data_IF_509724184716
#
_entry.id   IF_509724184716
#
_cell.length_a   1.000
_cell.length_b   1.000
_cell.length_c   1.000
_cell.angle_alpha   90.00
_cell.angle_beta   90.00
_cell.angle_gamma   90.00
#
_symmetry.space_group_name_H-M   'P 1'
#
loop_
_entity.id
_entity.type
_entity.pdbx_description
1 polymer ?
#
# COMPACT_ATOMS: atom_id res chain seq x y z
N UNK A 1 20.99 -35.25 33.49
CA UNK A 1 20.04 -36.40 32.98
C UNK A 1 18.67 -35.95 32.36
N UNK A 2 19.46 -34.77 31.60
CA UNK A 2 17.94 -34.00 31.01
C UNK A 2 18.21 -33.61 29.51
N UNK A 3 18.98 -34.06 28.93
CA UNK A 3 19.32 -33.83 27.42
C UNK A 3 18.66 -34.38 26.03
N UNK A 4 18.01 -35.68 26.61
CA UNK A 4 17.21 -36.44 25.55
C UNK A 4 15.98 -36.32 25.54
N UNK A 5 15.13 -35.58 26.77
CA UNK A 5 13.88 -35.85 26.04
C UNK A 5 13.92 -34.23 25.73
N UNK A 6 14.77 -33.51 26.05
CA UNK A 6 14.25 -32.43 25.39
C UNK A 6 14.58 -31.89 23.87
N UNK A 7 15.79 -32.92 23.65
CA UNK A 7 15.80 -32.78 22.51
C UNK A 7 15.25 -33.43 20.94
N UNK A 8 14.28 -34.75 21.99
CA UNK A 8 13.36 -35.03 21.45
C UNK A 8 11.61 -34.32 21.31
N UNK A 9 11.55 -33.54 22.01
CA UNK A 9 10.51 -32.72 22.54
C UNK A 9 10.63 -31.48 21.04
N UNK A 10 11.85 -31.09 21.42
CA UNK A 10 12.41 -30.04 20.38
C UNK A 10 12.13 -30.80 18.54
N UNK A 11 12.68 -32.30 18.42
CA UNK A 11 12.89 -32.27 17.30
C UNK A 11 10.70 -32.71 16.65
N UNK A 12 10.22 -33.11 18.03
CA UNK A 12 8.89 -33.32 17.65
C UNK A 12 8.14 -31.78 17.05
N UNK A 13 8.62 -30.95 17.33
CA UNK A 13 8.27 -29.31 17.68
C UNK A 13 8.61 -28.91 16.06
N UNK A 14 9.93 -29.30 15.84
CA UNK A 14 10.72 -28.61 14.21
C UNK A 14 9.86 -29.74 13.03
N UNK A 15 9.37 -30.94 13.64
CA UNK A 15 8.65 -31.65 12.81
C UNK A 15 6.97 -31.11 12.25
N UNK A 16 6.51 -31.00 13.78
CA UNK A 16 5.04 -30.92 13.65
C UNK A 16 5.24 -29.44 12.95
N UNK A 17 5.92 -28.01 13.26
CA UNK A 17 6.68 -27.11 12.54
C UNK A 17 6.69 -26.80 11.35
N UNK A 18 7.16 -27.67 10.52
CA UNK A 18 7.80 -28.39 9.54
C UNK A 18 6.39 -28.40 8.19
N UNK A 19 5.60 -29.04 8.64
CA UNK A 19 3.81 -29.05 8.22
C UNK A 19 3.22 -27.64 7.82
N UNK A 20 3.22 -27.08 9.13
CA UNK A 20 2.41 -26.04 9.00
C UNK A 20 3.36 -24.90 8.41
N UNK A 21 5.03 -24.65 8.43
CA UNK A 21 5.54 -24.17 7.84
C UNK A 21 5.71 -24.22 6.17
N UNK A 22 5.66 -25.34 5.57
CA UNK A 22 5.09 -25.57 4.24
C UNK A 22 3.98 -25.33 3.71
N UNK A 23 2.49 -25.63 4.62
CA UNK A 23 1.60 -24.68 3.97
C UNK A 23 1.11 -23.42 4.18
N UNK A 24 2.09 -23.13 5.01
CA UNK A 24 2.33 -20.91 4.58
C UNK A 24 2.92 -20.88 3.68
N UNK A 25 4.07 -21.36 3.31
CA UNK A 25 4.59 -21.19 2.09
C UNK A 25 3.95 -21.39 0.66
N UNK A 26 2.94 -22.21 1.08
CA UNK A 26 2.51 -22.84 -0.33
C UNK A 26 1.02 -21.76 -0.44
N UNK A 27 0.57 -21.79 1.14
CA UNK A 27 -1.18 -20.43 1.32
C UNK A 27 -0.11 -18.85 0.71
N UNK A 28 0.70 -18.49 0.87
CA UNK A 28 1.43 -17.69 0.23
C UNK A 28 1.91 -17.28 -0.95
N UNK A 29 2.32 -18.63 -1.75
CA UNK A 29 2.44 -18.81 -3.14
C UNK A 29 1.37 -18.40 -3.87
N UNK A 30 -0.05 -18.85 -3.45
CA UNK A 30 -1.04 -18.99 -4.00
C UNK A 30 -1.97 -17.61 -4.29
N UNK A 31 -1.59 -16.64 -2.86
CA UNK A 31 -2.59 -15.46 -2.67
C UNK A 31 -1.71 -14.46 -3.55
N UNK A 32 -0.13 -14.48 -2.93
CA UNK A 32 0.87 -13.80 -3.38
C UNK A 32 1.17 -13.61 -5.13
N UNK A 33 1.20 -14.93 -5.36
CA UNK A 33 1.05 -15.36 -6.74
C UNK A 33 0.38 -14.62 -7.76
N UNK A 34 -0.51 -14.36 -7.70
CA UNK A 34 -1.67 -13.74 -8.67
C UNK A 34 -1.11 -12.00 -8.56
N UNK A 35 -1.56 -11.05 -7.21
CA UNK A 35 -0.78 -9.90 -7.62
C UNK A 35 0.72 -9.74 -7.94
N UNK A 36 1.54 -10.30 -7.43
CA UNK A 36 2.71 -10.19 -7.75
C UNK A 36 3.04 -10.60 -9.71
N UNK A 37 2.38 -11.70 -10.58
CA UNK A 37 2.02 -11.93 -11.54
C UNK A 37 1.77 -10.64 -12.40
N UNK A 38 0.47 -9.80 -11.52
CA UNK A 38 -0.12 -8.78 -12.17
C UNK A 38 0.97 -7.53 -11.98
N UNK A 39 1.17 -7.58 -11.07
CA UNK A 39 2.62 -6.45 -10.78
C UNK A 39 3.74 -6.36 -11.96
N UNK A 40 3.82 -8.15 -12.46
CA UNK A 40 5.28 -7.91 -13.66
C UNK A 40 4.48 -7.79 -14.82
N UNK A 41 3.36 -8.22 -15.15
CA UNK A 41 2.72 -7.61 -16.38
C UNK A 41 2.23 -6.64 -16.23
N UNK A 42 1.88 -5.69 -15.49
CA UNK A 42 1.98 -4.00 -15.51
C UNK A 42 3.20 -3.47 -15.62
N UNK A 43 3.86 -4.16 -15.36
CA UNK A 43 5.32 -2.95 -15.26
C UNK A 43 6.14 -2.41 -16.65
N UNK A 44 5.88 -3.24 -17.45
CA UNK A 44 6.33 -2.57 -18.63
C UNK A 44 5.31 -1.44 -19.28
N UNK A 45 4.06 -1.54 -19.59
CA UNK A 45 3.46 -0.60 -19.84
C UNK A 45 3.10 0.11 -18.92
N UNK A 46 3.62 0.26 -17.42
CA UNK A 46 3.82 1.33 -16.42
C UNK A 46 4.75 1.69 -16.91
N UNK A 47 6.04 1.60 -17.06
CA UNK A 47 7.15 2.21 -17.76
C UNK A 47 6.85 3.40 -19.03
N UNK A 48 6.23 2.41 -20.05
CA UNK A 48 5.86 3.61 -21.50
C UNK A 48 4.78 4.68 -20.59
N UNK A 49 4.26 4.16 -19.91
CA UNK A 49 2.89 5.20 -19.74
C UNK A 49 3.33 6.44 -18.93
N UNK A 50 4.14 5.75 -17.65
CA UNK A 50 4.62 6.97 -16.97
C UNK A 50 5.68 8.10 -17.93
N UNK A 51 6.99 7.54 -18.71
CA UNK A 51 7.21 8.24 -19.47
C UNK A 51 6.55 9.36 -20.42
N UNK A 52 5.37 8.88 -21.13
CA UNK A 52 4.17 9.60 -21.92
C UNK A 52 3.99 10.77 -20.70
N UNK A 53 3.63 10.66 -19.19
CA UNK A 53 2.89 11.79 -18.56
C UNK A 53 3.75 12.30 -17.60
N UNK A 54 5.06 12.17 -18.19
CA UNK A 54 6.09 12.73 -17.32
C UNK A 54 5.79 14.34 -17.60
N UNK A 55 5.60 14.92 -18.57
CA UNK A 55 5.41 15.84 -18.42
C UNK A 55 4.28 16.88 -17.64
N UNK A 56 2.97 16.21 -17.39
CA UNK A 56 1.97 16.33 -16.76
C UNK A 56 2.06 16.18 -15.39
N UNK A 57 3.26 16.34 -15.17
CA UNK A 57 3.72 16.10 -13.90
C UNK A 57 5.16 17.09 -13.51
N UNK A 58 5.28 17.58 -14.52
CA UNK A 58 6.88 18.40 -14.11
C UNK A 58 6.57 19.67 -13.44
N UNK A 59 5.52 20.71 -13.83
CA UNK A 59 4.97 21.72 -12.77
C UNK A 59 3.69 21.26 -11.38
N UNK A 60 3.82 19.75 -11.10
CA UNK A 60 2.82 19.73 -9.72
C UNK A 60 3.22 19.45 -8.75
N UNK A 61 2.84 20.08 -7.94
CA UNK A 61 3.42 19.89 -6.44
C UNK A 61 3.28 18.91 -5.70
N UNK A 62 2.91 17.72 -6.55
CA UNK A 62 3.05 15.92 -6.19
C UNK A 62 4.12 15.12 -6.99
N UNK A 63 4.83 16.31 -7.78
CA UNK A 63 5.76 15.54 -8.33
C UNK A 63 7.00 14.50 -7.53
N UNK A 64 7.23 15.01 -6.07
CA UNK A 64 8.09 14.33 -5.35
C UNK A 64 8.07 13.15 -5.08
N UNK A 65 6.41 13.13 -5.22
CA UNK A 65 5.90 11.88 -4.24
C UNK A 65 5.74 10.88 -5.17
N UNK A 66 5.02 11.29 -6.28
CA UNK A 66 5.05 10.82 -8.19
C UNK A 66 6.19 10.02 -7.75
N UNK A 67 6.99 10.71 -7.99
CA UNK A 67 9.16 10.25 -8.67
C UNK A 67 8.97 9.19 -7.63
N UNK A 68 8.87 9.64 -6.38
CA UNK A 68 9.21 8.60 -5.14
C UNK A 68 8.75 7.07 -5.47
N UNK A 69 7.40 7.13 -5.93
CA UNK A 69 6.66 6.43 -5.90
C UNK A 69 7.40 5.15 -7.40
N UNK A 70 7.54 6.45 -8.49
CA UNK A 70 7.81 5.79 -9.74
C UNK A 70 9.03 4.79 -9.34
N UNK A 71 10.11 5.40 -9.09
CA UNK A 71 11.67 4.84 -8.96
C UNK A 71 11.37 3.58 -8.00
N UNK A 72 10.49 4.34 -6.63
CA UNK A 72 10.82 2.93 -5.82
C UNK A 72 9.91 1.51 -6.61
N UNK A 73 9.08 1.57 -7.13
CA UNK A 73 8.28 0.33 -7.90
C UNK A 73 9.48 0.04 -9.21
N UNK A 74 10.28 1.19 -9.73
CA UNK A 74 11.12 0.83 -10.70
C UNK A 74 12.12 -0.05 -10.30
N UNK A 75 12.63 0.48 -9.50
CA UNK A 75 14.13 0.19 -9.08
C UNK A 75 13.97 -1.10 -8.17
N UNK A 76 13.59 -0.43 -6.92
CA UNK A 76 13.29 -1.54 -6.19
C UNK A 76 12.60 -3.32 -6.07
N UNK A 77 11.04 -3.17 -6.18
CA UNK A 77 10.32 -4.22 -6.99
C UNK A 77 11.29 -5.22 -7.53
N UNK A 78 11.72 -4.11 -9.14
CA UNK A 78 12.68 -4.87 -9.85
C UNK A 78 13.20 -5.60 -9.52
N UNK A 79 14.20 -5.13 -8.46
CA UNK A 79 15.69 -5.34 -7.76
C UNK A 79 15.15 -6.89 -7.06
N UNK A 80 13.73 -6.78 -6.20
CA UNK A 80 13.19 -7.56 -5.39
C UNK A 80 13.26 -9.02 -6.45
N UNK A 81 12.29 -8.93 -7.42
CA UNK A 81 12.07 -9.96 -8.00
C UNK A 81 13.18 -10.79 -8.60
N UNK A 82 14.26 -9.36 -9.54
CA UNK A 82 15.62 -10.40 -9.76
C UNK A 82 16.11 -10.92 -8.85
N UNK A 83 16.39 -10.66 -7.67
CA UNK A 83 17.46 -10.95 -6.19
C UNK A 83 16.76 -12.49 -6.20
N UNK A 84 14.86 -12.61 -6.16
CA UNK A 84 14.35 -13.52 -5.93
C UNK A 84 14.86 -14.90 -6.56
N UNK A 85 14.51 -14.35 -8.48
CA UNK A 85 14.58 -15.85 -9.10
C UNK A 85 16.51 -16.04 -9.36
N UNK A 86 17.41 -15.39 -8.50
CA UNK A 86 18.78 -15.72 -8.80
C UNK A 86 18.56 -16.33 -7.61
N UNK A 87 18.12 -16.14 -6.07
CA UNK A 87 18.29 -17.02 -4.99
C UNK A 87 17.34 -18.60 -5.35
N UNK A 88 16.70 -18.62 -5.93
CA UNK A 88 15.74 -19.74 -6.62
C UNK A 88 16.48 -20.61 -7.31
N UNK A 89 17.57 -19.55 -8.54
CA UNK A 89 18.41 -20.55 -9.43
C UNK A 89 19.58 -21.31 -8.70
N UNK A 90 20.38 -20.09 -7.56
CA UNK A 90 21.31 -21.00 -6.63
C UNK A 90 21.07 -22.14 -5.90
N UNK A 91 19.94 -21.86 -5.87
CA UNK A 91 19.16 -23.25 -4.44
C UNK A 91 19.30 -24.04 -5.62
N UNK A 92 18.97 -24.31 -6.61
CA UNK A 92 18.69 -25.15 -7.74
C UNK A 92 20.05 -25.99 -8.25
N UNK A 93 21.34 -24.92 -8.01
CA UNK A 93 22.14 -25.71 -8.82
C UNK A 93 23.21 -25.70 -7.64
N UNK A 94 23.65 -24.81 -6.58
CA UNK A 94 24.25 -25.22 -5.64
C UNK A 94 24.42 -25.62 -4.02
N UNK A 95 23.69 -25.48 -3.36
CA UNK A 95 22.95 -25.53 -2.20
C UNK A 95 22.28 -24.66 -1.56
N UNK A 96 21.39 -25.35 -0.86
CA UNK A 96 20.24 -25.18 0.32
C UNK A 96 20.79 -23.67 1.10
N UNK A 97 22.00 -24.00 1.87
CA UNK A 97 22.13 -23.35 3.00
C UNK A 97 22.81 -21.93 1.92
N UNK A 98 23.62 -21.69 1.00
CA UNK A 98 23.99 -20.36 0.25
C UNK A 98 22.91 -20.05 0.15
N UNK A 99 21.75 -20.43 -0.41
CA UNK A 99 20.50 -20.02 -0.73
C UNK A 99 19.85 -19.25 -0.27
N UNK A 100 19.84 -19.79 1.52
CA UNK A 100 18.95 -19.34 2.93
C UNK A 100 20.12 -17.72 3.31
N UNK A 101 21.23 -18.19 2.95
CA UNK A 101 21.75 -16.99 3.72
C UNK A 101 21.76 -15.56 2.68
N UNK A 102 21.71 -15.87 1.30
CA UNK A 102 21.85 -15.10 0.12
C UNK A 102 20.22 -14.53 0.28
N UNK A 103 18.88 -15.27 0.90
CA UNK A 103 17.73 -14.80 1.38
C UNK A 103 17.11 -13.98 2.07
N UNK A 104 18.04 -13.89 3.43
CA UNK A 104 18.34 -13.30 4.29
C UNK A 104 18.58 -11.98 4.44
N UNK A 105 20.02 -12.21 3.64
CA UNK A 105 20.83 -10.97 3.31
C UNK A 105 20.39 -10.06 1.82
N UNK A 106 19.36 -10.43 1.26
CA UNK A 106 19.18 -9.87 -0.12
C UNK A 106 17.62 -9.42 -0.22
N UNK A 107 16.85 -10.48 -0.08
CA UNK A 107 15.07 -10.54 -0.17
C UNK A 107 14.85 -9.89 1.29
N UNK A 108 15.12 -10.26 2.34
CA UNK A 108 14.56 -9.59 3.15
C UNK A 108 14.89 -8.18 3.27
N UNK A 109 15.68 -7.54 3.51
CA UNK A 109 16.26 -5.93 3.48
C UNK A 109 15.24 -5.48 2.24
N UNK A 110 14.84 -6.00 1.03
CA UNK A 110 14.50 -5.18 0.19
C UNK A 110 12.58 -5.58 0.43
N UNK A 111 12.36 -6.60 0.87
CA UNK A 111 10.55 -6.43 1.60
C UNK A 111 10.52 -5.86 2.65
N UNK A 112 11.30 -5.64 3.64
CA UNK A 112 11.40 -4.46 5.15
C UNK A 112 11.40 -2.64 3.96
N UNK A 113 12.19 -2.83 3.16
CA UNK A 113 12.37 -1.59 2.46
C UNK A 113 11.27 -1.22 1.64
N UNK A 114 10.24 -2.09 0.92
CA UNK A 114 9.05 -1.88 0.26
C UNK A 114 7.87 -1.98 1.10
N UNK A 115 7.91 -2.74 2.21
CA UNK A 115 7.16 -2.27 3.15
C UNK A 115 6.66 -0.78 4.01
N UNK A 116 8.31 -0.23 4.00
CA UNK A 116 7.99 0.92 4.98
C UNK A 116 7.57 2.17 3.68
N UNK A 117 7.68 1.70 2.41
CA UNK A 117 7.22 2.58 1.17
C UNK A 117 5.70 2.48 0.81
N UNK A 118 5.29 1.10 0.81
CA UNK A 118 4.15 0.99 0.82
C UNK A 118 3.34 1.57 2.35
N UNK A 119 3.26 1.85 3.25
CA UNK A 119 2.75 2.42 4.66
C UNK A 119 3.02 3.70 4.23
N UNK A 120 3.94 4.24 4.01
CA UNK A 120 4.75 5.70 4.00
C UNK A 120 4.08 6.30 3.17
N UNK A 121 3.35 6.04 1.93
CA UNK A 121 2.83 6.29 0.47
C UNK A 121 1.36 6.52 0.80
N UNK A 122 0.52 5.72 1.40
CA UNK A 122 -0.15 5.32 2.40
C UNK A 122 -1.22 6.27 2.95
N UNK A 123 0.11 6.43 3.85
CA UNK A 123 -0.43 7.62 5.04
C UNK A 123 -0.21 9.35 3.98
N UNK A 124 1.12 9.46 3.46
CA UNK A 124 0.92 10.45 2.44
C UNK A 124 -0.11 10.97 1.42
N UNK A 125 -0.75 10.05 1.00
CA UNK A 125 -2.03 10.52 -0.01
C UNK A 125 -2.95 10.72 0.99
N UNK A 126 -3.08 9.82 2.17
CA UNK A 126 -4.21 9.98 3.13
C UNK A 126 -4.30 11.39 3.81
N UNK A 127 -3.00 11.97 3.90
CA UNK A 127 -2.82 13.25 4.73
C UNK A 127 -2.72 14.47 3.57
N UNK A 128 -2.82 13.87 2.23
CA UNK A 128 -2.98 14.96 1.07
C UNK A 128 -4.60 14.95 0.73
N UNK A 129 -4.72 14.35 1.32
CA UNK A 129 -6.98 14.19 0.62
C UNK A 129 -7.53 14.64 1.98
N UNK A 130 -7.16 14.32 3.06
CA UNK A 130 -7.40 15.38 4.08
C UNK A 130 -7.38 16.58 4.19
N UNK A 131 -5.98 17.20 3.82
CA UNK A 131 -6.09 18.29 3.82
C UNK A 131 -6.63 19.30 2.17
N UNK A 132 -6.97 18.50 1.74
CA UNK A 132 -7.45 18.83 0.12
C UNK A 132 -8.78 18.64 0.52
N UNK A 133 -9.48 18.18 0.85
CA UNK A 133 -11.39 17.88 1.56
C UNK A 133 -11.26 19.71 2.64
N UNK A 134 -10.10 19.54 3.56
CA UNK A 134 -10.11 20.74 4.35
C UNK A 134 -10.19 21.80 3.40
N UNK A 135 -9.28 22.23 2.94
CA UNK A 135 -8.93 23.00 1.47
C UNK A 135 -10.25 23.47 0.68
N UNK A 136 -10.91 22.57 0.10
CA UNK A 136 -12.28 22.67 -0.22
C UNK A 136 -13.25 23.68 0.20
N UNK A 137 -13.48 23.37 1.46
CA UNK A 137 -14.53 23.82 2.21
C UNK A 137 -14.00 25.44 2.10
N UNK A 138 -13.17 26.12 2.34
CA UNK A 138 -12.35 27.18 2.26
C UNK A 138 -13.03 28.40 1.01
N UNK A 139 -13.42 29.35 1.32
CA UNK A 139 -13.41 30.56 0.48
C UNK A 139 -11.81 30.34 -0.88
N UNK A 140 -12.73 30.74 -2.18
CA UNK A 140 -11.88 30.26 -3.09
C UNK A 140 -10.72 31.56 -3.05
N UNK A 141 -10.59 32.94 -2.39
CA UNK A 141 -9.55 33.34 -1.81
C UNK A 141 -8.72 33.13 -0.74
N UNK A 142 -9.13 32.30 0.20
CA UNK A 142 -8.79 31.87 1.18
C UNK A 142 -7.95 29.91 1.18
N UNK A 143 -7.86 29.13 0.04
CA UNK A 143 -7.28 28.18 -0.41
C UNK A 143 -6.15 28.44 -0.90
N UNK A 144 -5.37 27.77 0.13
CA UNK A 144 -3.89 27.27 0.01
C UNK A 144 -3.72 25.86 -0.86
N UNK A 145 -2.50 26.04 -2.10
CA UNK A 145 -2.34 24.81 -2.76
C UNK A 145 -1.19 24.33 -1.70
N UNK A 146 -0.89 23.11 -1.66
CA UNK A 146 0.25 22.60 -1.72
C UNK A 146 1.81 22.75 -2.20
N UNK A 147 2.53 23.68 -1.78
CA UNK A 147 3.66 23.78 -2.47
C UNK A 147 4.84 22.88 -2.99
N UNK A 148 5.66 22.43 -3.91
CA UNK A 148 6.28 20.97 -4.08
C UNK A 148 7.21 21.17 -2.66
N UNK A 149 7.69 21.98 -2.34
CA UNK A 149 8.75 21.50 -0.77
C UNK A 149 7.91 21.16 0.29
N UNK A 150 6.83 21.40 0.29
CA UNK A 150 5.85 21.27 1.54
C UNK A 150 5.34 19.50 1.36
N UNK A 151 5.20 19.26 -0.37
CA UNK A 151 4.70 17.77 -0.63
C UNK A 151 6.14 16.87 -0.09
N UNK A 152 7.56 17.44 -0.42
CA UNK A 152 8.53 16.75 -0.45
C UNK A 152 8.91 16.33 1.11
N UNK A 153 8.67 17.59 1.95
CA UNK A 153 8.95 17.25 3.58
C UNK A 153 7.76 16.33 4.10
N UNK A 154 6.63 16.44 3.74
CA UNK A 154 5.85 15.15 4.00
C UNK A 154 6.02 14.06 3.46
N UNK A 155 6.52 13.57 2.36
CA UNK A 155 7.03 12.47 1.80
C UNK A 155 8.20 12.02 2.42
N UNK A 156 9.07 12.42 2.77
CA UNK A 156 10.29 11.75 3.86
C UNK A 156 9.94 12.37 5.24
N UNK A 157 9.25 12.85 5.43
CA UNK A 157 9.12 13.19 6.94
C UNK A 157 8.08 11.99 7.52
N UNK A 158 7.38 11.14 6.85
CA UNK A 158 6.52 10.17 6.64
C UNK A 158 7.46 8.93 7.02
N UNK A 159 8.23 8.94 6.05
CA UNK A 159 8.82 7.90 5.56
C UNK A 159 9.94 7.92 6.93
N UNK A 160 10.58 8.85 7.06
CA UNK A 160 11.59 8.66 8.78
C UNK A 160 10.75 7.94 9.57
N UNK A 161 9.24 8.62 9.93
CA UNK A 161 8.78 8.33 10.90
C UNK A 161 8.43 6.75 10.66
N UNK A 162 7.89 6.03 9.70
CA UNK A 162 7.63 4.61 9.83
C UNK A 162 9.08 3.92 9.81
N UNK A 163 10.25 4.48 9.24
CA UNK A 163 12.10 3.31 9.44
C UNK A 163 12.09 3.89 11.01
N UNK A 164 11.52 4.80 11.71
CA UNK A 164 11.80 5.11 13.23
C UNK A 164 11.04 4.22 13.87
N UNK A 165 9.66 4.20 13.63
CA UNK A 165 8.91 3.40 14.46
C UNK A 165 9.24 1.83 14.28
N UNK A 166 10.02 1.24 13.35
CA UNK A 166 10.03 -0.28 12.69
C UNK A 166 11.60 -0.41 13.24
N UNK A 167 12.85 0.43 13.66
CA UNK A 167 13.66 0.62 14.38
C UNK A 167 13.28 0.09 15.75
N UNK A 168 12.52 0.83 16.32
CA UNK A 168 11.86 1.07 17.45
C UNK A 168 11.43 -0.68 18.24
N UNK A 169 10.83 -1.06 17.41
CA UNK A 169 10.16 -1.83 17.20
C UNK A 169 11.57 -3.25 17.33
N UNK A 170 12.46 -2.75 16.72
CA UNK A 170 13.61 -3.94 16.02
C UNK A 170 14.23 -4.49 17.84
N UNK A 171 14.78 -3.26 17.64
CA UNK A 171 15.23 -2.99 19.16
C UNK A 171 14.26 -3.43 20.48
N UNK A 172 13.00 -3.40 20.72
CA UNK A 172 12.16 -4.02 21.48
C UNK A 172 12.59 -5.99 21.38
N UNK A 173 12.12 -5.89 20.22
CA UNK A 173 11.95 -7.67 20.23
C UNK A 173 13.60 -7.83 20.51
N UNK A 174 14.55 -7.88 19.87
CA UNK A 174 15.95 -8.41 20.44
C UNK A 174 16.20 -8.26 22.16
N UNK A 175 15.31 -7.00 22.52
CA UNK A 175 15.71 -7.05 24.04
C UNK A 175 15.00 -8.18 24.70
N UNK A 176 13.74 -8.56 23.96
CA UNK A 176 13.00 -9.74 24.49
C UNK A 176 13.40 -10.82 24.02
N UNK A 177 13.87 -11.41 22.90
CA UNK A 177 14.72 -12.51 22.38
C UNK A 177 16.20 -12.38 23.73
N UNK A 178 16.79 -11.14 24.30
CA UNK A 178 17.92 -11.65 24.76
C UNK A 178 17.45 -12.27 26.63
N UNK A 179 15.76 -11.10 26.82
CA UNK A 179 15.43 -11.86 28.03
C UNK A 179 15.10 -13.29 27.75
N UNK A 180 15.05 -14.02 26.90
CA UNK A 180 14.29 -15.17 26.89
C UNK A 180 12.67 -15.66 27.08
N UNK A 181 12.15 -14.60 27.66
CA UNK A 181 10.63 -14.75 27.83
C UNK A 181 9.78 -14.67 26.47
N UNK A 182 9.37 -15.40 26.05
CA UNK A 182 8.30 -15.92 24.84
C UNK A 182 7.21 -15.44 25.26
N UNK A 183 6.79 -15.35 26.13
CA UNK A 183 5.69 -13.88 26.38
C UNK A 183 5.73 -12.89 26.23
N UNK A 184 6.85 -12.46 26.08
CA UNK A 184 7.06 -10.67 25.72
C UNK A 184 6.81 -10.63 24.83
N UNK A 185 7.05 -11.45 23.42
CA UNK A 185 6.82 -11.12 22.17
C UNK A 185 5.27 -10.60 21.62
N UNK A 186 4.23 -10.41 22.73
CA UNK A 186 2.80 -10.47 22.75
C UNK A 186 2.71 -8.83 22.24
N UNK A 187 3.56 -8.30 23.15
CA UNK A 187 4.02 -6.77 23.24
C UNK A 187 4.29 -6.14 22.12
N UNK A 188 5.21 -6.43 21.55
CA UNK A 188 5.70 -6.35 19.91
C UNK A 188 4.78 -6.40 18.98
N UNK A 189 4.08 -7.89 19.05
CA UNK A 189 3.01 -7.67 17.95
C UNK A 189 1.81 -7.33 18.28
N UNK A 190 1.38 -6.95 19.61
CA UNK A 190 0.58 -6.19 19.60
C UNK A 190 0.73 -4.47 19.12
N UNK A 191 1.42 -4.19 19.54
CA UNK A 191 1.73 -2.69 19.11
C UNK A 191 1.91 -2.22 17.30
N UNK A 192 2.78 -3.84 16.82
CA UNK A 192 2.28 -3.67 14.97
C UNK A 192 0.79 -3.74 14.99
N UNK A 193 0.06 -4.88 15.32
CA UNK A 193 -1.33 -4.45 15.13
C UNK A 193 -1.92 -3.07 15.09
N UNK A 194 -2.04 -2.65 16.44
CA UNK A 194 -2.49 -1.33 16.09
C UNK A 194 -1.88 -0.61 15.46
N UNK A 195 -0.50 -0.17 15.22
CA UNK A 195 -0.05 0.46 14.28
C UNK A 195 -0.47 0.06 12.68
N UNK A 196 -1.21 -1.05 12.57
CA UNK A 196 -1.32 -1.11 11.24
C UNK A 196 -2.91 -0.70 10.89
N UNK A 197 -3.88 -0.99 12.38
CA UNK A 197 -5.20 -0.35 12.41
C UNK A 197 -5.06 1.25 11.91
N UNK A 198 -3.99 1.25 12.95
CA UNK A 198 -4.63 3.07 12.71
C UNK A 198 -4.15 3.64 11.23
N UNK A 199 -2.97 2.70 10.92
CA UNK A 199 -3.16 3.05 9.10
C UNK A 199 -4.04 3.16 8.44
N UNK A 200 -4.62 1.89 8.36
CA UNK A 200 -5.68 1.81 7.91
C UNK A 200 -6.86 2.68 8.07
N UNK A 201 -7.32 2.92 9.31
CA UNK A 201 -8.15 4.08 9.83
C UNK A 201 -8.09 5.61 8.73
N UNK A 202 -6.78 5.57 8.70
CA UNK A 202 -6.15 7.03 8.12
C UNK A 202 -6.70 6.96 6.80
N UNK A 203 -6.30 5.52 5.95
CA UNK A 203 -6.84 5.59 4.35
C UNK A 203 -8.52 5.58 4.18
N UNK A 204 -9.16 5.38 5.34
CA UNK A 204 -10.53 4.97 5.37
C UNK A 204 -11.05 6.56 5.58
N UNK A 205 -10.53 6.77 6.07
CA UNK A 205 -10.89 8.60 5.87
C UNK A 205 -10.50 8.93 4.96
N UNK A 206 -9.11 9.19 4.69
CA UNK A 206 -8.39 9.73 3.54
C UNK A 206 -10.03 9.63 2.32
N UNK A 207 -10.05 8.53 2.08
CA UNK A 207 -11.19 8.04 0.58
C UNK A 207 -12.43 8.65 1.42
N UNK A 208 -12.94 8.49 2.18
CA UNK A 208 -14.09 9.53 2.81
C UNK A 208 -14.32 10.85 2.40
N UNK A 209 -13.13 11.29 2.72
CA UNK A 209 -12.69 12.84 2.31
C UNK A 209 -12.80 12.66 0.49
N UNK A 210 -12.13 12.14 0.24
CA UNK A 210 -12.07 11.96 -1.85
C UNK A 210 -13.61 11.68 -1.81
N UNK A 211 -14.11 11.18 -1.40
CA UNK A 211 -15.76 10.56 -2.03
C UNK A 211 -16.28 12.18 -1.64
N UNK A 212 -16.46 12.97 -0.40
CA UNK A 212 -16.36 14.41 0.15
C UNK A 212 -16.74 15.84 -0.42
N UNK A 213 -15.99 15.59 -1.46
CA UNK A 213 -15.13 16.67 -2.07
C UNK A 213 -16.07 16.59 -3.66
N UNK A 214 -16.96 17.42 -4.16
CA UNK A 214 -17.73 17.85 -4.97
C UNK A 214 -17.37 18.34 -6.30
N UNK A 215 -15.72 19.33 -6.23
CA UNK A 215 -14.95 19.66 -7.01
C UNK A 215 -14.26 18.79 -7.91
N UNK A 216 -13.93 19.27 -9.28
CA UNK A 216 -13.37 18.11 -9.68
C UNK A 216 -11.50 18.31 -9.55
N UNK A 217 -10.70 17.36 -9.49
CA UNK A 217 -9.20 17.59 -9.15
C UNK A 217 -8.68 18.85 -10.13
N UNK A 218 -8.17 20.16 -9.55
CA UNK A 218 -7.15 20.85 -10.12
C UNK A 218 -6.35 20.10 -11.29
N UNK A 219 -5.56 19.62 -11.26
CA UNK A 219 -4.65 18.88 -11.87
C UNK A 219 -4.46 17.73 -12.19
N UNK A 220 -4.11 17.15 -13.20
CA UNK A 220 -3.94 15.82 -13.68
C UNK A 220 -2.87 14.69 -12.19
N UNK A 221 -2.31 15.61 -11.98
CA UNK A 221 -1.55 14.57 -10.48
C UNK A 221 -2.07 14.83 -9.72
N UNK A 222 -3.28 15.91 -9.33
CA UNK A 222 -4.54 15.69 -8.16
C UNK A 222 -5.42 14.59 -8.42
N UNK A 223 -5.74 14.53 -9.56
CA UNK A 223 -6.39 13.48 -10.18
C UNK A 223 -6.50 12.12 -10.15
N UNK A 224 -4.51 11.65 -10.00
CA UNK A 224 -4.31 10.56 -9.92
C UNK A 224 -3.95 10.22 -8.54
N UNK A 225 -3.55 11.05 -7.91
CA UNK A 225 -3.51 10.81 -6.30
C UNK A 225 -4.76 10.38 -5.61
N UNK A 226 -5.64 11.45 -5.78
CA UNK A 226 -6.80 11.11 -5.76
C UNK A 226 -7.72 9.71 -6.15
N UNK A 227 -7.73 9.40 -7.10
CA UNK A 227 -7.45 7.72 -8.06
C UNK A 227 -6.93 6.71 -6.70
N UNK A 228 -6.06 7.05 -6.60
CA UNK A 228 -4.89 6.23 -6.06
C UNK A 228 -5.64 6.09 -4.89
N UNK A 229 -5.93 7.27 -3.63
CA UNK A 229 -6.92 7.46 -2.26
C UNK A 229 -7.56 6.17 -2.72
N UNK A 230 -8.63 6.61 -3.00
CA UNK A 230 -10.17 5.44 -3.75
C UNK A 230 -10.33 4.35 -3.91
N UNK A 231 -9.27 3.79 -4.87
CA UNK A 231 -9.10 2.73 -5.43
C UNK A 231 -8.08 1.91 -4.13
N UNK A 232 -6.94 2.22 -3.50
CA UNK A 232 -6.51 1.59 -2.23
C UNK A 232 -7.04 1.76 -0.97
N UNK A 233 -8.05 2.41 -0.57
CA UNK A 233 -9.43 2.55 -0.03
C UNK A 233 -10.09 1.78 0.10
N UNK A 234 -10.88 1.48 -1.64
CA UNK A 234 -11.55 0.83 -1.52
C UNK A 234 -11.08 -1.14 -1.48
N UNK A 235 -10.79 -0.83 -2.02
CA UNK A 235 -9.80 -2.52 -2.14
C UNK A 235 -9.76 -3.35 -0.53
N UNK A 236 -9.27 -2.21 -0.02
CA UNK A 236 -8.60 -2.54 1.79
C UNK A 236 -10.07 -2.44 2.72
N UNK A 237 -11.08 -1.58 2.43
CA UNK A 237 -12.25 -1.67 2.82
C UNK A 237 -13.06 -2.89 3.12
N UNK A 238 -13.16 -3.46 1.47
CA UNK A 238 -13.60 -4.71 1.02
C UNK A 238 -13.17 -6.13 1.60
N UNK A 239 -11.37 -5.96 1.82
CA UNK A 239 -10.76 -7.06 2.19
C UNK A 239 -10.74 -6.87 4.07
N UNK A 240 -11.08 -6.09 4.30
CA UNK A 240 -11.25 -5.63 5.67
C UNK A 240 -12.93 -6.33 6.16
N UNK A 241 -14.02 -6.13 5.26
CA UNK A 241 -15.38 -6.42 5.46
C UNK A 241 -14.84 -7.86 5.14
N UNK A 242 -14.38 -8.35 4.03
CA UNK A 242 -14.96 -9.73 4.34
C UNK A 242 -13.77 -10.25 5.34
N UNK A 243 -12.51 -10.01 5.98
CA UNK A 243 -11.58 -10.60 7.35
C UNK A 243 -12.59 -10.15 8.53
N UNK A 244 -13.54 -9.13 8.74
CA UNK A 244 -14.37 -8.97 9.91
C UNK A 244 -15.48 -9.84 9.61
N UNK A 245 -15.90 -10.21 8.57
CA UNK A 245 -17.18 -11.39 8.54
C UNK A 245 -17.13 -12.40 8.77
N UNK A 246 -15.00 -13.15 8.36
CA UNK A 246 -15.00 -14.52 8.63
C UNK A 246 -14.77 -14.32 9.94
N UNK A 247 -14.53 -13.47 10.96
CA UNK A 247 -14.40 -13.62 12.15
C UNK A 247 -15.81 -13.91 12.85
N UNK A 248 -17.01 -12.81 12.52
CA UNK A 248 -18.20 -12.99 12.99
C UNK A 248 -19.04 -14.64 12.83
N UNK A 249 -18.35 -14.73 11.56
CA UNK A 249 -19.11 -16.44 11.50
C UNK A 249 -18.46 -17.78 11.68
N UNK A 250 -17.02 -17.30 12.50
CA UNK A 250 -16.12 -18.38 13.55
C UNK A 250 -16.71 -18.53 14.88
N UNK A 251 -17.86 -17.31 15.16
CA UNK A 251 -18.34 -17.76 16.72
C UNK A 251 -18.56 -19.29 16.83
N UNK A 252 -18.25 -19.55 18.18
CA UNK A 252 -18.28 -21.33 18.47
C UNK A 252 -19.63 -21.76 18.67
N UNK A 253 -20.81 -21.19 18.50
CA UNK A 253 -22.51 -21.14 18.58
C UNK A 253 -22.69 -22.05 17.43
N UNK A 254 -22.28 -21.95 16.63
CA UNK A 254 -22.62 -22.15 14.86
C UNK A 254 -21.82 -23.60 14.39
N UNK A 255 -20.75 -23.33 14.94
CA UNK A 255 -19.30 -24.63 14.75
C UNK A 255 -19.99 -26.07 15.29
N UNK A 256 -20.23 -27.09 15.05
CA UNK A 256 -21.00 -28.18 15.52
C UNK A 256 -19.77 -29.09 14.94
N UNK A 257 -18.57 -29.05 14.33
CA UNK A 257 -17.55 -30.18 14.04
C UNK A 257 -16.18 -29.41 15.14
N UNK A 258 -15.84 -30.38 15.82
CA UNK A 258 -14.83 -30.18 16.50
C UNK A 258 -13.94 -30.92 15.84
N UNK A 259 -13.69 -31.16 14.31
CA UNK A 259 -12.66 -31.17 13.61
C UNK A 259 -12.28 -29.79 12.85
N UNK A 260 -12.76 -29.13 12.57
CA UNK A 260 -12.48 -27.70 12.39
C UNK A 260 -12.09 -26.72 13.20
N UNK A 261 -12.03 -27.23 14.79
CA UNK A 261 -11.58 -26.27 16.11
C UNK A 261 -9.92 -26.46 15.50
N UNK A 262 -8.92 -27.66 15.70
CA UNK A 262 -8.10 -27.31 15.28
C UNK A 262 -7.22 -26.53 13.92
N UNK A 263 -8.26 -26.72 12.87
CA UNK A 263 -7.93 -26.16 11.98
C UNK A 263 -7.90 -24.51 12.25
N UNK A 264 -8.59 -24.09 13.20
CA UNK A 264 -9.12 -22.75 13.06
C UNK A 264 -8.01 -21.89 13.72
N UNK A 265 -7.55 -22.14 15.03
CA UNK A 265 -5.74 -21.26 15.49
C UNK A 265 -5.02 -21.27 14.43
N UNK A 266 -4.99 -21.96 13.64
CA UNK A 266 -3.67 -21.67 12.61
C UNK A 266 -4.52 -20.63 11.37
N UNK A 267 -5.63 -21.16 10.46
CA UNK A 267 -5.94 -20.04 9.79
C UNK A 267 -6.07 -18.63 10.69
N UNK A 268 -6.50 -18.29 11.62
CA UNK A 268 -6.60 -16.81 12.13
C UNK A 268 -4.82 -16.21 11.64
N UNK A 269 -3.56 -17.02 11.92
CA UNK A 269 -2.20 -15.87 11.87
C UNK A 269 -2.25 -16.15 10.16
N UNK A 270 -2.64 -17.41 9.62
CA UNK A 270 -2.62 -17.51 7.97
C UNK A 270 -3.65 -16.25 7.49
N UNK A 271 -4.63 -15.82 7.77
CA UNK A 271 -5.47 -14.93 7.20
C UNK A 271 -4.85 -13.33 7.98
N UNK A 272 -4.34 -13.49 8.71
CA UNK A 272 -4.22 -11.54 9.10
C UNK A 272 -2.46 -11.76 8.49
N UNK A 273 -1.64 -12.84 8.00
CA UNK A 273 -0.42 -12.97 7.04
C UNK A 273 -0.92 -12.43 5.72
N UNK A 274 -1.50 -13.00 5.47
CA UNK A 274 -2.60 -12.96 3.72
C UNK A 274 -2.64 -11.66 3.76
N UNK A 275 -3.49 -10.83 4.41
CA UNK A 275 -3.87 -9.48 3.99
C UNK A 275 -3.28 -8.97 3.67
N UNK A 276 -2.28 -9.09 5.13
CA UNK A 276 -0.51 -8.01 4.85
C UNK A 276 0.04 -8.03 4.12
N UNK A 277 0.37 -9.27 3.39
CA UNK A 277 1.20 -9.57 1.86
C UNK A 277 0.07 -9.06 1.07
N UNK A 278 -1.42 -9.00 0.53
CA UNK A 278 -1.99 -8.68 -0.50
C UNK A 278 -1.53 -6.73 -0.40
N UNK A 279 -1.29 -6.22 0.64
CA UNK A 279 -1.12 -4.66 0.69
C UNK A 279 0.23 -4.68 0.07
N UNK A 280 0.97 -5.54 0.38
CA UNK A 280 2.86 -5.31 -0.50
C UNK A 280 2.15 -4.76 -2.04
N UNK A 281 1.52 -5.61 -2.53
CA UNK A 281 1.28 -5.61 -4.27
C UNK A 281 0.31 -4.52 -4.73
N UNK A 282 -0.65 -4.20 -3.20
CA UNK A 282 -1.90 -3.35 -3.78
C UNK A 282 -1.84 -1.98 -4.34
N UNK A 283 -0.43 -1.84 -3.36
CA UNK A 283 -0.23 -0.08 -3.35
C UNK A 283 0.45 0.20 -4.85
N UNK A 284 1.43 -0.60 -5.16
CA UNK A 284 1.92 -0.49 -6.90
C UNK A 284 1.41 -0.87 -8.25
N UNK A 285 0.37 -2.19 -7.35
CA UNK A 285 -0.67 -2.17 -8.66
C UNK A 285 -1.33 -1.18 -9.00
N UNK A 286 -2.00 -1.03 -7.87
CA UNK A 286 -3.13 0.68 -8.26
C UNK A 286 -2.54 1.75 -9.04
N UNK A 287 -1.11 1.91 -8.61
CA UNK A 287 -0.19 3.11 -8.68
C UNK A 287 0.07 2.69 -10.54
N UNK A 288 0.39 1.69 -11.03
CA UNK A 288 0.57 1.00 -11.95
C UNK A 288 -0.62 0.64 -13.29
N UNK A 289 -1.56 0.68 -12.31
CA UNK A 289 -2.90 0.26 -13.48
C UNK A 289 -3.33 2.00 -13.61
N UNK A 290 -3.05 2.79 -12.54
CA UNK A 290 -3.76 4.10 -12.87
C UNK A 290 -3.03 4.75 -13.79
N UNK A 291 -1.80 4.84 -13.59
CA UNK A 291 -0.81 5.60 -15.10
C UNK A 291 -1.33 5.21 -16.05
N UNK A 292 -1.38 3.40 -16.53
CA UNK A 292 -1.48 2.88 -17.83
C UNK A 292 -2.47 3.48 -18.08
N UNK A 293 -4.06 3.40 -17.19
CA UNK A 293 -5.01 3.80 -17.78
C UNK A 293 -5.26 5.57 -18.38
N UNK A 294 -4.48 6.11 -17.72
CA UNK A 294 -4.50 7.41 -18.22
C UNK A 294 -3.34 7.97 -19.31
N UNK A 295 -2.46 7.22 -19.36
CA UNK A 295 -1.63 7.29 -20.66
C UNK A 295 -2.71 7.16 -21.76
N UNK A 296 -3.74 6.58 -22.41
CA UNK A 296 -4.60 6.53 -22.91
C UNK A 296 -5.58 8.13 -22.87
N UNK A 297 -5.37 9.21 -23.92
CA UNK A 297 -6.40 9.77 -23.81
C UNK A 297 -7.66 9.36 -24.60
N UNK A 298 -8.42 8.98 -23.97
CA UNK A 298 -9.83 9.28 -24.05
C UNK A 298 -10.19 10.61 -24.64
N UNK A 299 -9.89 11.07 -25.62
CA UNK A 299 -10.66 12.21 -26.08
C UNK A 299 -11.92 12.15 -25.27
N UNK A 300 -11.54 13.55 -24.66
CA UNK A 300 -12.55 14.17 -24.22
C UNK A 300 -12.27 15.57 -24.66
N UNK A 301 -12.82 15.50 -26.41
CA UNK A 301 -12.95 16.50 -26.88
C UNK A 301 -14.16 17.09 -25.74
N UNK A 302 -13.34 18.52 -25.79
CA UNK A 302 -14.08 19.61 -25.44
C UNK A 302 -14.46 19.62 -26.70
N UNK A 303 -15.78 19.91 -26.86
CA UNK A 303 -16.75 20.47 -28.20
C UNK A 303 -16.81 21.66 -27.01
N UNK A 304 -16.05 22.78 -27.96
CA UNK A 304 -16.40 24.23 -27.68
C UNK A 304 -17.54 24.55 -27.94
N UNK A 305 -18.24 24.59 -26.95
CA UNK A 305 -19.97 25.42 -27.06
C UNK A 305 -19.58 26.32 -26.77
N UNK A 306 -19.37 27.12 -28.64
CA UNK A 306 -19.39 27.90 -29.39
C UNK A 306 -21.15 28.62 -28.89
N UNK A 307 -21.15 29.47 -27.64
CA UNK A 307 -22.10 29.86 -27.44
C UNK A 307 -22.40 30.81 -28.65
N UNK A 308 -23.43 31.35 -29.53
CA UNK A 308 -23.42 32.38 -30.40
C UNK A 308 -23.43 33.78 -29.59
N UNK A 309 -22.35 34.13 -30.02
CA UNK A 309 -22.23 35.25 -29.51
C UNK A 309 -23.26 36.45 -29.96
N UNK A 310 -24.70 36.74 -29.02
CA UNK A 310 -25.38 37.56 -29.20
C UNK A 310 -24.89 38.84 -28.62
N UNK A 311 -24.09 39.63 -30.06
CA UNK A 311 -24.20 41.06 -30.30
C UNK A 311 -25.54 41.72 -29.33
N UNK A 312 -24.86 42.18 -27.98
CA UNK A 312 -26.21 43.37 -27.05
C UNK A 312 -25.65 44.53 -28.14
N UNK A 313 -26.95 44.87 -29.34
CA UNK A 313 -26.40 46.20 -29.83
C UNK A 313 -26.68 46.80 -28.54
N UNK A 314 -26.24 47.70 -28.27
CA UNK A 314 -25.85 48.94 -27.43
C UNK A 314 -27.14 50.17 -28.12
N UNK A 315 -27.97 50.12 -27.22
CA UNK A 315 -29.29 50.67 -27.79
C UNK A 315 -28.62 52.24 -27.12
N UNK A 316 -27.87 53.28 -27.63
CA UNK A 316 -27.41 54.71 -27.35
C UNK A 316 -29.20 55.46 -27.01
N UNK A 317 -29.46 55.37 -25.89
CA UNK A 317 -31.09 56.65 -25.61
C UNK A 317 -30.31 57.85 -25.81
N UNK A 318 -30.42 58.72 -26.71
CA UNK A 318 -30.27 60.12 -26.54
C UNK A 318 -31.15 60.96 -26.03
N UNK A 319 -30.88 61.17 -25.06
CA UNK A 319 -32.15 62.08 -23.71
C UNK A 319 -31.55 63.49 -24.41
N UNK A 320 -32.16 64.00 -25.49
CA UNK A 320 -31.97 65.46 -25.81
C UNK A 320 -33.17 65.86 -25.16
N UNK A 321 -33.41 66.42 -23.86
CA UNK A 321 -34.75 67.30 -23.65
C UNK A 321 -34.25 68.48 -23.28
N UNK A 322 -34.50 69.46 -24.60
CA UNK A 322 -34.81 70.84 -24.43
C UNK A 322 -36.00 71.24 -24.42
#
# INVERSE_FOLDING_TARGET
MSNITDIVKIEELVESMKGDIIRLLLSYTTVLGTPALLFLFCLPFYYTAFKKNQHAYSESPFRPLIMFAYRTIMYFYTALFVVIIIVVVIRGVTSVYLSLILFFFLVCPLVILLNWFTVSYQLTISVISIHTLINSRHSQQLRKQLSHPQVLILTYAIFGLIVLKDLEMGRRVAFVIKAGDLNVFDFPGMYYTITYIVHLVFVFIAMACQLSIKEPASSHAENVIATHTKYIGAIKLGLGIIYAVYIILEYPEFSVNPFVFLTTRNWKFQASTLFIGIDFFLVPVVIQMTEIKRATPNVITTVPISLPAIDVQKIEFDFNLN
#
